data_IF_818894275759
#
_entry.id   IF_818894275759
#
_cell.length_a   1.000
_cell.length_b   1.000
_cell.length_c   1.000
_cell.angle_alpha   90.00
_cell.angle_beta   90.00
_cell.angle_gamma   90.00
#
_symmetry.space_group_name_H-M   'P 1'
#
loop_
_entity.id
_entity.type
_entity.pdbx_description
1 polymer ?
#
# COMPACT_ATOMS: atom_id res chain seq x y z
N UNK A 1 -34.69 -5.65 60.83
CA UNK A 1 -34.36 -6.83 61.48
C UNK A 1 -33.07 -6.50 61.25
N UNK A 2 -31.53 -6.32 62.81
CA UNK A 2 -30.83 -6.01 62.28
C UNK A 2 -29.38 -7.21 62.76
N UNK A 3 -28.51 -6.71 61.71
CA UNK A 3 -26.89 -7.43 62.26
C UNK A 3 -26.07 -6.37 61.25
N UNK A 4 -25.16 -5.53 60.65
CA UNK A 4 -23.97 -5.28 61.74
C UNK A 4 -22.57 -6.41 62.10
N UNK A 5 -21.60 -6.31 61.18
CA UNK A 5 -20.41 -5.97 61.28
C UNK A 5 -19.61 -5.82 59.92
N UNK A 6 -18.37 -4.66 60.30
CA UNK A 6 -17.95 -3.96 61.55
C UNK A 6 -16.55 -4.03 61.76
N UNK A 7 -15.66 -3.17 61.52
CA UNK A 7 -14.15 -3.54 61.74
C UNK A 7 -13.57 -4.45 61.27
N UNK A 8 -12.45 -4.31 61.10
CA UNK A 8 -10.97 -3.64 61.63
C UNK A 8 -9.72 -3.10 60.96
N UNK A 9 -8.88 -1.78 61.09
CA UNK A 9 -8.62 -0.97 60.60
C UNK A 9 -6.74 -1.21 61.31
N UNK A 10 -5.49 -1.68 60.34
CA UNK A 10 -4.48 -1.43 60.91
C UNK A 10 -3.48 -0.87 60.41
N UNK A 11 -3.14 0.10 60.50
CA UNK A 11 -1.95 0.71 59.83
C UNK A 11 -0.92 0.31 60.82
N UNK A 12 0.35 0.32 60.71
CA UNK A 12 1.31 -0.07 61.21
C UNK A 12 2.84 0.95 60.97
N UNK A 13 3.53 2.12 61.11
CA UNK A 13 4.41 2.77 60.69
C UNK A 13 5.52 2.44 61.80
N UNK A 14 6.69 2.27 61.47
CA UNK A 14 7.79 2.20 62.23
C UNK A 14 9.09 2.92 61.58
N UNK A 15 9.73 4.43 62.09
CA UNK A 15 11.14 4.98 61.72
C UNK A 15 12.19 4.93 62.67
N UNK A 16 13.30 5.15 62.50
CA UNK A 16 14.68 5.45 63.23
C UNK A 16 15.17 3.47 63.12
N UNK A 17 16.73 3.69 63.27
CA UNK A 17 17.85 4.48 62.85
C UNK A 17 19.06 3.83 63.19
N UNK A 18 20.09 4.94 62.60
CA UNK A 18 21.88 5.19 63.38
C UNK A 18 22.46 3.57 62.94
N UNK A 19 23.37 3.25 62.73
CA UNK A 19 24.82 4.58 62.44
C UNK A 19 26.38 4.07 62.61
N UNK A 20 27.14 4.86 61.22
CA UNK A 20 28.37 4.21 61.38
C UNK A 20 29.20 3.35 62.34
N UNK A 21 29.98 2.71 61.46
CA UNK A 21 31.48 2.57 61.92
C UNK A 21 32.78 2.53 60.32
N UNK A 22 33.79 3.59 61.45
CA UNK A 22 34.44 3.61 59.86
C UNK A 22 35.86 3.09 60.23
N UNK A 23 36.68 1.98 59.41
CA UNK A 23 38.10 1.95 59.53
C UNK A 23 38.67 1.82 58.28
N UNK A 24 40.07 2.44 58.06
CA UNK A 24 40.93 2.96 57.01
C UNK A 24 41.83 2.12 55.59
N UNK A 25 41.99 2.96 55.09
CA UNK A 25 42.99 2.52 53.83
C UNK A 25 44.03 1.64 54.52
N UNK A 26 45.00 1.03 53.95
CA UNK A 26 45.64 2.02 53.16
C UNK A 26 46.10 1.88 51.21
N UNK A 27 46.43 2.54 51.16
CA UNK A 27 46.90 2.87 49.35
C UNK A 27 48.40 2.04 48.85
N UNK A 28 48.33 1.51 47.91
CA UNK A 28 49.10 1.11 46.80
C UNK A 28 48.99 1.76 45.53
N UNK A 29 50.11 1.25 44.34
CA UNK A 29 50.50 2.35 43.59
C UNK A 29 49.43 1.39 42.22
N UNK A 30 49.38 2.49 41.13
CA UNK A 30 49.16 2.33 39.49
C UNK A 30 49.85 1.14 38.97
N UNK A 31 50.02 0.20 37.95
CA UNK A 31 50.17 1.24 36.21
C UNK A 31 48.50 0.93 35.56
N UNK A 32 49.17 1.56 34.10
CA UNK A 32 49.13 1.75 32.48
C UNK A 32 47.09 2.15 32.53
N UNK A 33 47.16 2.88 31.58
CA UNK A 33 45.93 2.89 30.63
C UNK A 33 46.07 1.97 29.58
N UNK A 34 45.19 1.35 29.22
CA UNK A 34 44.97 0.31 28.28
C UNK A 34 44.01 1.61 27.26
N UNK A 35 44.87 1.65 26.18
CA UNK A 35 44.70 2.30 25.21
C UNK A 35 43.80 1.33 24.39
N UNK A 36 42.38 1.37 24.35
CA UNK A 36 41.60 0.57 23.40
C UNK A 36 42.21 1.05 22.25
N UNK A 37 42.85 0.62 21.11
CA UNK A 37 42.84 0.59 20.17
C UNK A 37 41.18 0.52 19.67
N UNK A 38 40.02 1.17 19.18
CA UNK A 38 39.16 1.26 18.19
C UNK A 38 39.54 0.70 17.27
N UNK A 39 39.42 -0.79 17.24
CA UNK A 39 38.92 -1.45 15.49
C UNK A 39 37.72 -1.59 14.41
N UNK A 40 37.79 0.44 14.09
CA UNK A 40 36.78 0.44 12.88
C UNK A 40 37.67 -0.18 11.97
N UNK A 41 36.68 -0.45 11.20
CA UNK A 41 37.27 -0.86 10.02
C UNK A 41 37.17 0.39 9.19
N UNK A 42 38.75 0.40 8.31
CA UNK A 42 39.24 1.58 7.55
C UNK A 42 38.05 2.31 6.46
N UNK A 43 37.26 3.24 6.98
CA UNK A 43 36.56 3.60 6.34
C UNK A 43 36.98 3.66 4.56
N UNK A 44 36.32 3.17 3.62
CA UNK A 44 37.01 3.45 2.34
C UNK A 44 37.14 4.90 2.40
N UNK A 45 38.20 5.30 1.55
CA UNK A 45 38.11 6.74 1.17
C UNK A 45 36.91 7.15 0.22
N UNK A 46 36.15 8.30 1.02
CA UNK A 46 34.65 8.51 -0.07
C UNK A 46 35.05 8.86 -1.36
N UNK A 47 34.88 8.42 -2.39
CA UNK A 47 35.02 8.90 -3.71
C UNK A 47 34.17 10.31 -3.51
N UNK A 48 34.85 11.18 -5.01
CA UNK A 48 34.74 12.71 -4.74
C UNK A 48 33.14 12.59 -5.13
N UNK A 49 31.94 13.45 -4.48
CA UNK A 49 30.73 12.94 -5.53
C UNK A 49 30.78 13.85 -6.62
N UNK A 50 30.48 13.06 -7.82
CA UNK A 50 30.38 13.81 -8.81
C UNK A 50 28.59 14.14 -9.27
N UNK A 51 28.95 14.78 -10.17
CA UNK A 51 27.24 15.04 -11.26
C UNK A 51 27.30 14.44 -12.43
N UNK A 52 26.27 13.49 -12.78
CA UNK A 52 25.85 13.05 -13.94
C UNK A 52 25.05 14.68 -14.89
N UNK A 53 25.89 15.43 -15.87
CA UNK A 53 25.12 16.14 -16.40
C UNK A 53 25.03 15.82 -18.20
N UNK A 54 23.47 15.88 -18.49
CA UNK A 54 23.04 15.85 -19.64
C UNK A 54 22.66 16.93 -20.50
N UNK A 55 22.73 17.34 -21.59
CA UNK A 55 22.29 18.56 -22.77
C UNK A 55 21.02 17.98 -23.57
N UNK A 56 20.51 18.24 -23.39
CA UNK A 56 19.28 17.82 -24.71
C UNK A 56 18.81 18.97 -25.25
N UNK A 57 17.43 18.89 -25.83
CA UNK A 57 16.55 19.87 -26.79
C UNK A 57 16.71 21.34 -26.17
N UNK A 58 16.67 22.20 -26.98
CA UNK A 58 16.72 23.66 -26.85
C UNK A 58 17.67 24.30 -25.48
N UNK A 59 18.68 23.51 -25.40
CA UNK A 59 19.93 23.81 -24.33
C UNK A 59 19.77 23.36 -23.09
N UNK A 60 18.35 23.02 -22.68
CA UNK A 60 17.66 22.14 -21.49
C UNK A 60 18.74 21.15 -20.99
N UNK A 61 19.32 21.23 -19.65
CA UNK A 61 20.14 20.51 -19.28
C UNK A 61 19.42 19.47 -17.90
N UNK A 62 20.01 18.38 -17.78
CA UNK A 62 19.91 17.84 -16.69
C UNK A 62 21.16 17.25 -15.67
N UNK A 63 20.80 17.73 -14.84
CA UNK A 63 22.00 16.97 -13.64
C UNK A 63 21.53 16.42 -12.52
N UNK A 64 22.06 15.09 -12.20
CA UNK A 64 22.01 13.98 -11.01
C UNK A 64 23.26 13.98 -10.15
N UNK A 65 22.83 14.07 -9.14
CA UNK A 65 23.20 14.63 -7.96
C UNK A 65 23.33 13.96 -6.47
N UNK A 66 24.18 12.86 -5.72
CA UNK A 66 25.83 12.39 -5.79
C UNK A 66 25.77 11.98 -6.93
N UNK A 67 26.60 11.44 -8.15
CA UNK A 67 26.99 10.82 -8.39
C UNK A 67 28.22 9.65 -8.27
N UNK A 68 28.56 8.70 -8.74
CA UNK A 68 29.86 8.42 -8.93
C UNK A 68 30.40 7.20 -10.47
N UNK A 69 31.02 7.82 -11.25
CA UNK A 69 31.62 7.24 -12.23
C UNK A 69 30.54 6.47 -12.70
N UNK A 70 29.18 7.69 -13.34
CA UNK A 70 28.05 7.41 -14.10
C UNK A 70 26.70 6.66 -13.52
N UNK A 71 27.51 6.23 -11.92
CA UNK A 71 26.12 5.15 -10.94
C UNK A 71 25.99 6.25 -9.97
N UNK A 72 24.46 6.20 -9.83
CA UNK A 72 24.17 6.84 -8.78
C UNK A 72 23.25 5.65 -7.59
N UNK A 73 23.31 6.11 -6.50
CA UNK A 73 22.78 5.28 -4.98
C UNK A 73 22.36 6.07 -3.91
N UNK A 74 21.25 5.47 -3.21
CA UNK A 74 20.46 6.18 -1.74
C UNK A 74 19.54 7.21 -2.76
N UNK A 75 19.57 8.80 -1.98
CA UNK A 75 19.29 9.41 -2.54
C UNK A 75 19.82 10.25 -3.01
N UNK A 76 19.15 10.68 -4.11
CA UNK A 76 20.14 11.79 -5.30
C UNK A 76 18.96 12.59 -5.31
N UNK A 77 19.56 13.61 -5.93
CA UNK A 77 18.67 15.08 -6.34
C UNK A 77 18.97 15.14 -7.82
N UNK A 78 17.63 15.27 -9.06
CA UNK A 78 17.68 15.00 -10.38
C UNK A 78 17.22 16.48 -10.89
N UNK A 79 18.15 17.62 -11.24
CA UNK A 79 17.75 18.85 -11.35
C UNK A 79 17.15 19.38 -12.87
N UNK A 80 16.76 20.00 -13.46
CA UNK A 80 16.32 20.51 -14.50
C UNK A 80 16.98 21.72 -14.84
N UNK A 81 18.28 21.75 -15.35
CA UNK A 81 18.73 23.35 -16.08
C UNK A 81 18.58 23.98 -16.93
N UNK A 82 18.57 25.38 -17.39
CA UNK A 82 18.03 26.10 -18.71
C UNK A 82 16.64 26.10 -19.15
N UNK A 83 15.65 25.82 -18.09
CA UNK A 83 14.71 25.70 -18.91
C UNK A 83 14.18 26.64 -19.38
N UNK A 84 13.22 26.19 -20.13
CA UNK A 84 12.75 27.52 -21.31
C UNK A 84 11.67 28.59 -20.74
N UNK A 85 11.30 29.53 -21.07
CA UNK A 85 10.88 30.73 -19.70
C UNK A 85 9.21 30.51 -20.08
N UNK A 86 9.02 29.96 -20.78
CA UNK A 86 7.49 29.43 -20.99
C UNK A 86 6.76 28.62 -19.94
N UNK A 87 7.99 27.41 -19.54
CA UNK A 87 7.97 25.91 -19.05
C UNK A 87 6.66 26.36 -17.26
N UNK A 88 5.93 26.07 -17.64
CA UNK A 88 5.12 25.74 -15.72
C UNK A 88 5.16 24.63 -15.17
N UNK A 89 5.81 23.42 -15.69
CA UNK A 89 5.52 21.95 -15.14
C UNK A 89 6.94 21.40 -15.78
N UNK A 90 7.38 20.97 -14.76
CA UNK A 90 8.98 19.85 -15.63
C UNK A 90 8.42 18.09 -14.49
N UNK A 91 7.93 17.67 -15.99
CA UNK A 91 7.80 16.04 -15.38
C UNK A 91 9.21 15.42 -15.27
N UNK A 92 9.54 14.47 -14.64
CA UNK A 92 10.33 13.71 -14.02
C UNK A 92 10.27 12.49 -14.45
N UNK A 93 11.12 11.19 -15.08
CA UNK A 93 10.98 9.87 -15.18
C UNK A 93 12.14 9.07 -14.94
N UNK A 94 11.69 8.12 -14.71
CA UNK A 94 12.71 6.49 -14.99
C UNK A 94 12.23 5.29 -15.76
N UNK A 95 12.81 4.88 -16.79
CA UNK A 95 13.12 3.66 -17.85
C UNK A 95 14.08 3.06 -17.24
N UNK A 96 13.89 1.74 -17.35
CA UNK A 96 15.09 0.55 -17.51
C UNK A 96 15.50 0.82 -18.90
N UNK A 97 17.26 0.98 -19.04
CA UNK A 97 17.75 1.08 -20.33
C UNK A 97 17.52 -0.46 -21.37
N UNK A 98 16.74 -1.15 -21.00
CA UNK A 98 16.38 -2.35 -21.62
C UNK A 98 15.35 -1.91 -22.42
N UNK A 99 14.20 -1.19 -22.15
CA UNK A 99 12.99 -0.67 -22.46
C UNK A 99 12.82 -0.35 -23.62
N UNK A 100 12.36 -1.19 -24.82
CA UNK A 100 11.50 -0.91 -25.97
C UNK A 100 11.17 0.46 -26.58
N UNK A 101 10.37 0.67 -26.04
CA UNK A 101 9.31 2.03 -25.79
C UNK A 101 9.92 3.08 -25.07
N UNK A 102 9.43 4.21 -24.99
CA UNK A 102 9.18 5.58 -23.85
C UNK A 102 7.94 5.14 -23.60
N UNK A 103 8.09 5.71 -22.12
CA UNK A 103 6.67 5.72 -21.44
C UNK A 103 5.74 7.16 -21.26
N UNK A 104 4.82 6.97 -22.44
CA UNK A 104 4.10 7.90 -22.54
C UNK A 104 3.29 8.04 -22.03
N UNK A 105 3.16 7.71 -20.83
CA UNK A 105 2.66 7.96 -19.29
C UNK A 105 2.70 9.16 -18.41
N UNK A 106 1.88 9.43 -17.37
CA UNK A 106 2.02 10.40 -16.79
C UNK A 106 3.35 10.70 -15.65
N UNK A 107 4.25 11.69 -15.56
CA UNK A 107 5.62 11.74 -14.36
C UNK A 107 5.64 10.53 -13.48
N UNK A 108 6.51 9.30 -13.76
CA UNK A 108 6.54 8.02 -12.63
C UNK A 108 7.78 8.44 -11.80
N UNK A 109 8.10 9.52 -11.86
CA UNK A 109 9.51 10.01 -10.52
C UNK A 109 8.23 11.23 -9.88
N UNK A 110 8.02 12.26 -10.38
CA UNK A 110 7.08 12.97 -9.91
C UNK A 110 7.16 14.53 -10.90
N UNK A 111 5.94 15.67 -10.13
CA UNK A 111 6.06 16.55 -11.02
C UNK A 111 6.51 17.89 -10.37
N UNK A 112 6.98 18.75 -11.36
CA UNK A 112 7.22 19.98 -10.76
C UNK A 112 6.52 20.92 -10.52
N UNK A 113 5.16 21.56 -10.46
CA UNK A 113 4.21 22.86 -10.83
C UNK A 113 4.99 24.03 -10.57
N UNK A 114 5.98 24.32 -9.70
CA UNK A 114 6.08 25.85 -9.19
C UNK A 114 7.59 26.28 -9.44
N UNK A 115 8.95 25.31 -9.43
CA UNK A 115 9.83 25.26 -9.57
C UNK A 115 10.71 26.24 -8.68
N UNK A 116 9.81 26.09 -7.63
CA UNK A 116 10.74 27.10 -6.55
C UNK A 116 12.12 26.81 -5.87
N UNK A 117 11.57 25.57 -5.86
CA UNK A 117 13.36 24.87 -5.49
C UNK A 117 14.37 25.10 -6.97
N UNK A 118 14.36 25.03 -8.42
CA UNK A 118 14.96 25.45 -9.07
C UNK A 118 14.66 24.25 -10.83
N UNK A 119 13.43 23.75 -10.36
CA UNK A 119 13.10 22.42 -11.12
C UNK A 119 13.92 20.71 -10.79
N UNK A 120 14.01 20.88 -9.33
CA UNK A 120 14.35 19.75 -8.60
C UNK A 120 13.19 18.46 -8.19
N UNK A 121 13.95 17.09 -8.16
CA UNK A 121 13.49 16.57 -7.78
C UNK A 121 14.05 15.42 -6.57
N UNK A 122 14.08 15.12 -5.32
CA UNK A 122 14.61 14.03 -4.63
C UNK A 122 14.22 13.01 -5.19
N UNK A 123 15.17 11.47 -4.93
CA UNK A 123 15.08 10.67 -5.52
C UNK A 123 15.47 9.51 -4.77
N UNK A 124 15.03 8.68 -4.19
CA UNK A 124 15.18 7.44 -3.75
C UNK A 124 15.84 6.16 -4.75
N UNK A 125 16.89 6.04 -4.94
CA UNK A 125 17.20 5.31 -5.89
C UNK A 125 17.32 3.71 -4.94
N UNK A 126 17.28 3.59 -3.95
CA UNK A 126 16.98 2.55 -3.67
C UNK A 126 15.59 2.10 -3.59
N UNK A 127 14.78 2.64 -4.12
CA UNK A 127 13.17 1.90 -4.71
C UNK A 127 13.72 1.11 -6.09
N UNK A 128 14.48 0.93 -6.81
CA UNK A 128 15.06 1.02 -7.89
C UNK A 128 15.94 -0.35 -7.71
N UNK A 129 15.86 -1.43 -8.78
CA UNK A 129 16.89 -2.43 -8.62
C UNK A 129 18.23 -2.01 -9.45
N UNK A 130 19.70 -2.75 -9.30
CA UNK A 130 21.07 -2.98 -9.46
C UNK A 130 20.78 -2.87 -11.21
N UNK A 131 20.33 -1.77 -11.81
CA UNK A 131 20.49 -1.86 -13.18
C UNK A 131 20.82 -0.58 -14.15
N UNK A 132 21.06 -0.73 -15.55
CA UNK A 132 21.13 0.28 -15.95
C UNK A 132 19.62 1.20 -16.40
N UNK A 133 19.59 2.37 -16.03
CA UNK A 133 17.97 3.18 -16.49
C UNK A 133 18.29 4.73 -17.24
N UNK A 134 17.38 5.03 -17.89
CA UNK A 134 16.79 6.48 -18.60
C UNK A 134 16.53 7.20 -17.66
N UNK A 135 17.02 8.34 -17.46
CA UNK A 135 16.32 9.39 -16.30
C UNK A 135 16.09 10.74 -17.28
N UNK A 136 14.99 11.01 -17.50
CA UNK A 136 14.31 12.08 -18.43
C UNK A 136 13.83 13.24 -17.67
N UNK A 137 14.01 14.05 -18.17
CA UNK A 137 12.88 15.87 -17.75
C UNK A 137 12.26 16.03 -18.78
N UNK A 138 11.21 16.35 -18.97
CA UNK A 138 10.28 16.78 -19.89
C UNK A 138 9.45 17.99 -19.24
N UNK A 139 9.58 19.24 -20.20
CA UNK A 139 9.33 21.03 -19.60
C UNK A 139 8.02 21.28 -20.68
N UNK A 140 7.11 21.25 -19.70
CA UNK A 140 5.91 21.71 -20.31
C UNK A 140 5.43 23.43 -19.97
N UNK A 141 4.64 23.95 -21.14
CA UNK A 141 3.98 25.29 -20.86
C UNK A 141 2.52 24.78 -20.30
N UNK A 142 2.02 23.72 -19.99
CA UNK A 142 0.55 23.54 -19.68
C UNK A 142 0.49 21.84 -18.89
N UNK A 143 -0.35 21.96 -18.21
CA UNK A 143 -0.25 20.59 -17.54
C UNK A 143 -0.01 19.28 -18.68
N UNK A 144 1.09 18.54 -17.84
CA UNK A 144 1.38 17.01 -18.77
C UNK A 144 0.43 16.44 -19.19
N UNK A 145 0.53 15.83 -20.52
CA UNK A 145 -0.71 14.86 -21.05
C UNK A 145 -0.08 14.65 -22.47
N UNK A 146 -0.61 13.04 -23.02
CA UNK A 146 -0.24 12.91 -24.17
C UNK A 146 -0.84 13.50 -25.58
N UNK A 147 -1.31 14.86 -25.02
CA UNK A 147 -1.52 15.99 -26.61
C UNK A 147 -0.71 17.09 -26.48
N UNK A 148 -0.04 17.16 -25.08
CA UNK A 148 0.54 18.64 -24.99
C UNK A 148 2.34 18.31 -25.06
N UNK A 149 3.09 18.68 -26.60
CA UNK A 149 4.30 18.77 -26.80
C UNK A 149 5.17 18.90 -25.64
N UNK A 150 6.24 18.70 -25.10
CA UNK A 150 7.40 19.50 -24.19
C UNK A 150 7.70 20.51 -24.81
N UNK A 151 7.99 21.54 -24.40
CA UNK A 151 8.78 22.86 -24.59
C UNK A 151 10.01 22.90 -24.72
N UNK A 152 11.01 21.72 -23.70
CA UNK A 152 11.93 21.51 -23.82
C UNK A 152 11.97 19.78 -22.75
N UNK A 153 12.83 19.23 -23.54
CA UNK A 153 13.37 18.05 -23.66
C UNK A 153 15.18 17.42 -23.31
N UNK A 154 15.32 16.62 -22.02
CA UNK A 154 16.73 16.28 -21.81
C UNK A 154 16.58 14.75 -21.20
N UNK A 155 17.41 13.86 -21.12
CA UNK A 155 17.65 12.58 -21.13
C UNK A 155 19.30 11.94 -20.12
N UNK A 156 19.67 11.27 -19.54
CA UNK A 156 20.61 10.76 -19.12
C UNK A 156 21.05 9.21 -19.00
N UNK A 157 21.64 8.84 -19.39
CA UNK A 157 22.04 7.43 -19.00
C UNK A 157 22.64 7.09 -17.71
N UNK A 158 21.93 6.11 -16.83
CA UNK A 158 22.59 6.38 -15.08
C UNK A 158 23.09 4.68 -14.28
N UNK A 159 23.51 4.28 -13.75
CA UNK A 159 24.12 3.10 -13.62
C UNK A 159 22.99 3.30 -12.07
N UNK A 160 22.43 2.41 -11.36
CA UNK A 160 21.08 2.65 -10.08
C UNK A 160 22.72 1.43 -9.38
N UNK A 161 22.85 1.57 -7.95
CA UNK A 161 23.86 0.66 -8.07
C UNK A 161 24.14 1.14 -6.50
N UNK A 162 22.44 0.14 -5.87
CA UNK A 162 22.29 0.30 -4.27
C UNK A 162 22.96 -0.68 -3.68
N UNK A 163 23.62 -0.95 -2.31
CA UNK A 163 23.86 -2.15 -1.21
C UNK A 163 22.35 -3.00 -1.65
N UNK A 164 22.66 -4.49 -1.88
CA UNK A 164 21.68 -5.26 -1.69
C UNK A 164 20.54 -5.08 0.07
N UNK A 165 19.41 -4.46 -0.69
CA UNK A 165 18.68 -4.35 0.33
C UNK A 165 18.08 -5.73 0.51
N UNK A 166 18.30 -6.33 2.02
CA UNK A 166 17.68 -7.30 2.51
C UNK A 166 15.98 -7.22 2.81
N UNK A 167 15.12 -7.17 2.12
CA UNK A 167 14.15 -6.72 2.94
C UNK A 167 13.18 -8.40 3.76
N UNK A 168 12.73 -7.67 4.80
CA UNK A 168 12.50 -8.55 5.82
C UNK A 168 10.59 -8.53 5.96
N UNK A 169 9.98 -9.72 6.64
CA UNK A 169 8.90 -9.76 7.05
C UNK A 169 8.34 -9.44 8.22
N UNK A 170 7.33 -8.16 8.65
CA UNK A 170 7.08 -7.38 9.83
C UNK A 170 5.39 -7.56 10.11
N UNK A 171 5.51 -8.62 10.52
CA UNK A 171 3.62 -9.00 10.73
C UNK A 171 2.96 -8.33 12.05
N UNK A 172 2.57 -7.62 11.85
CA UNK A 172 1.85 -6.44 12.99
C UNK A 172 0.90 -7.44 13.17
N UNK A 173 0.50 -7.70 14.85
CA UNK A 173 -0.48 -8.02 15.61
C UNK A 173 -1.80 -8.34 15.19
N UNK A 174 -2.05 -6.97 14.67
CA UNK A 174 -3.75 -6.41 14.49
C UNK A 174 -3.43 -5.39 12.83
N UNK A 175 -3.80 -6.06 12.06
CA UNK A 175 -3.77 -5.36 10.72
C UNK A 175 -4.87 -4.41 11.09
N UNK A 176 -3.98 -2.89 10.53
CA UNK A 176 -4.39 -1.30 10.23
C UNK A 176 -3.91 -0.89 9.60
N UNK A 177 -5.12 -1.19 8.27
CA UNK A 177 -4.36 -1.08 7.05
C UNK A 177 -5.17 0.19 5.65
N UNK A 178 -4.34 0.63 4.86
CA UNK A 178 -4.81 1.27 4.05
C UNK A 178 -4.70 0.39 2.60
N UNK A 179 -6.26 0.44 1.71
CA UNK A 179 -6.34 0.35 0.47
C UNK A 179 -6.20 1.44 -0.19
N UNK A 180 -4.98 1.56 -1.18
CA UNK A 180 -5.41 2.53 -1.85
C UNK A 180 -4.90 2.38 -3.21
N UNK A 181 -5.82 2.01 -4.17
CA UNK A 181 -6.11 1.20 -5.31
C UNK A 181 -5.20 1.66 -7.12
N UNK A 182 -5.20 3.33 -6.63
CA UNK A 182 -5.05 4.19 -7.71
C UNK A 182 -3.55 4.26 -7.51
N UNK A 183 -2.93 3.78 -8.28
CA UNK A 183 -1.54 4.15 -8.73
C UNK A 183 -0.92 4.67 -8.62
N UNK A 184 -1.39 5.94 -9.13
CA UNK A 184 -1.09 7.78 -9.27
C UNK A 184 -0.92 7.69 -7.41
N UNK A 185 -1.71 7.97 -6.66
CA UNK A 185 -1.80 8.21 -5.53
C UNK A 185 -1.26 7.75 -4.60
N UNK A 186 -1.06 5.83 -4.67
CA UNK A 186 -0.23 5.07 -4.15
C UNK A 186 0.92 5.65 -4.03
N UNK A 187 1.52 5.90 -5.33
CA UNK A 187 3.00 7.04 -5.49
C UNK A 187 3.18 7.88 -4.42
N UNK A 188 2.03 9.00 -4.80
CA UNK A 188 2.17 10.27 -4.16
C UNK A 188 2.48 9.91 -2.79
N UNK A 189 1.24 8.78 -1.48
CA UNK A 189 1.24 8.45 -0.14
C UNK A 189 2.73 8.38 -0.25
N UNK A 190 3.93 6.66 -0.90
CA UNK A 190 4.61 6.50 -0.95
C UNK A 190 6.42 7.22 -1.18
N UNK A 191 5.58 8.68 -1.53
CA UNK A 191 6.72 9.95 -1.76
C UNK A 191 6.44 10.90 -0.71
N UNK A 192 5.71 11.15 -0.40
CA UNK A 192 5.01 12.35 0.55
C UNK A 192 4.32 12.26 2.03
N UNK A 193 3.42 11.08 2.08
CA UNK A 193 2.61 10.69 3.36
C UNK A 193 3.21 9.52 3.92
N UNK A 194 3.90 9.43 3.47
CA UNK A 194 4.79 8.19 4.58
C UNK A 194 3.95 8.27 6.22
N UNK A 195 4.44 9.64 6.43
CA UNK A 195 4.79 10.36 8.30
C UNK A 195 3.16 10.00 8.82
N UNK A 196 2.40 11.00 7.86
CA UNK A 196 1.09 11.23 8.15
C UNK A 196 0.13 9.96 8.32
N UNK A 197 0.56 8.97 7.16
CA UNK A 197 -0.44 7.65 7.21
C UNK A 197 0.04 6.96 8.39
N UNK A 198 1.17 7.10 9.24
CA UNK A 198 1.97 6.39 10.02
C UNK A 198 1.05 7.21 11.48
N UNK A 199 0.82 8.69 11.66
CA UNK A 199 0.55 9.00 12.71
C UNK A 199 -0.82 8.43 12.89
N UNK A 200 -1.85 8.55 11.43
CA UNK A 200 -3.25 7.77 11.90
C UNK A 200 -3.17 6.51 12.48
N UNK A 201 -2.07 5.71 12.49
CA UNK A 201 -2.00 4.24 13.08
C UNK A 201 -1.57 3.20 11.92
N UNK A 202 -1.57 3.88 10.67
CA UNK A 202 -1.32 2.41 9.38
C UNK A 202 -0.09 1.66 9.87
N UNK A 203 -0.23 0.76 10.29
CA UNK A 203 0.96 -0.84 9.96
C UNK A 203 0.94 -1.41 8.33
N UNK A 204 0.22 -1.45 7.59
CA UNK A 204 -0.18 -2.24 6.57
C UNK A 204 -0.68 -1.41 5.92
N UNK A 205 0.05 -1.50 3.95
CA UNK A 205 -0.18 -0.74 2.68
C UNK A 205 -0.73 -2.01 2.15
N UNK A 206 -1.79 -1.89 0.75
CA UNK A 206 -1.86 -2.45 0.02
C UNK A 206 -1.26 -1.90 -1.62
N UNK A 207 -0.78 -3.23 -2.09
CA UNK A 207 -0.27 -2.98 -3.75
C UNK A 207 -0.76 -3.51 -4.29
N UNK A 208 -2.26 -3.20 -4.80
CA UNK A 208 -2.51 -3.19 -5.80
C UNK A 208 -2.75 -3.27 -6.99
N UNK A 209 -2.80 -3.95 -7.98
CA UNK A 209 -2.30 -3.68 -9.07
C UNK A 209 -3.57 -4.22 -9.95
N UNK A 210 -3.51 -3.37 -10.77
CA UNK A 210 -5.31 -2.97 -11.69
C UNK A 210 -5.07 -3.44 -13.27
N UNK A 211 -5.12 -4.42 -13.00
CA UNK A 211 -4.82 -5.41 -14.72
C UNK A 211 -6.64 -4.97 -15.27
N UNK A 212 -6.32 -4.95 -16.81
CA UNK A 212 -7.33 -4.41 -17.67
C UNK A 212 -7.24 -4.97 -18.54
N UNK A 213 -8.69 -5.66 -19.06
CA UNK A 213 -8.96 -6.60 -19.89
C UNK A 213 -9.40 -5.71 -21.92
N UNK A 214 -8.47 -6.57 -22.88
CA UNK A 214 -9.01 -6.64 -24.15
C UNK A 214 -10.09 -6.62 -24.31
N UNK A 215 -10.76 -6.35 -25.07
CA UNK A 215 -11.89 -6.91 -26.01
C UNK A 215 -12.01 -8.59 -26.35
N UNK A 216 -10.57 -9.17 -26.46
CA UNK A 216 -10.73 -10.65 -27.06
C UNK A 216 -10.03 -11.65 -25.34
N UNK A 217 -10.56 -10.78 -24.61
CA UNK A 217 -10.02 -11.58 -22.66
C UNK A 217 -8.90 -11.56 -22.59
N UNK A 218 -7.79 -11.08 -23.41
CA UNK A 218 -6.57 -11.11 -22.88
C UNK A 218 -6.01 -9.63 -22.11
N UNK A 219 -5.53 -10.17 -20.75
CA UNK A 219 -5.32 -8.73 -20.11
C UNK A 219 -3.81 -8.04 -20.33
N UNK A 220 -4.26 -7.55 -19.79
CA UNK A 220 -2.53 -6.03 -19.35
C UNK A 220 -2.33 -5.10 -18.15
N UNK A 221 -1.17 -4.50 -17.77
CA UNK A 221 -0.70 -4.29 -16.68
C UNK A 221 -0.53 -3.34 -17.46
N UNK A 222 -0.50 -1.88 -17.17
CA UNK A 222 0.08 -0.35 -18.20
C UNK A 222 1.81 0.11 -17.05
N UNK A 223 2.09 -0.33 -16.30
CA UNK A 223 2.98 -0.04 -15.63
C UNK A 223 3.38 -1.10 -14.35
N UNK A 224 4.17 -2.18 -14.55
CA UNK A 224 4.58 -2.96 -13.80
C UNK A 224 5.71 -2.86 -12.67
N UNK A 225 7.02 -2.25 -13.34
CA UNK A 225 7.70 -1.53 -12.73
C UNK A 225 7.14 -0.49 -11.64
N UNK A 226 6.51 0.19 -11.73
CA UNK A 226 5.96 1.40 -11.08
C UNK A 226 5.72 0.87 -9.70
N UNK A 227 4.56 -0.76 -9.55
CA UNK A 227 4.13 -1.51 -8.88
C UNK A 227 4.87 -1.75 -8.28
N UNK A 228 6.22 -2.39 -8.67
CA UNK A 228 7.42 -2.72 -7.91
C UNK A 228 8.16 -1.76 -7.02
N UNK A 229 8.40 -0.75 -7.89
CA UNK A 229 8.88 0.52 -6.90
C UNK A 229 7.82 1.08 -5.38
N UNK A 230 6.82 0.84 -5.58
CA UNK A 230 5.76 1.15 -4.60
C UNK A 230 5.52 -0.19 -3.59
N UNK A 231 5.86 -1.23 -4.09
CA UNK A 231 5.98 -2.23 -2.99
C UNK A 231 7.39 -2.21 -2.59
N UNK A 232 8.36 -1.60 -3.40
CA UNK A 232 9.84 -1.44 -2.38
C UNK A 232 9.86 0.10 -1.78
N UNK A 233 9.24 0.72 -2.02
CA UNK A 233 9.00 2.34 -1.28
C UNK A 233 8.10 1.81 0.12
N UNK A 234 7.31 1.05 0.36
CA UNK A 234 6.29 0.46 1.12
C UNK A 234 7.29 -0.23 1.92
N UNK A 235 7.95 -1.35 1.37
CA UNK A 235 8.36 -2.12 2.19
C UNK A 235 9.87 -1.30 3.20
N UNK A 236 10.55 -0.22 2.50
CA UNK A 236 10.97 0.55 3.15
C UNK A 236 11.06 1.54 3.93
N UNK A 237 9.62 1.73 3.72
CA UNK A 237 8.75 3.28 4.86
C UNK A 237 8.68 2.07 5.87
N UNK A 238 8.85 0.87 6.48
CA UNK A 238 8.47 -0.11 7.40
C UNK A 238 6.84 -0.82 7.32
N UNK A 239 5.93 0.01 6.26
CA UNK A 239 4.67 -1.22 6.24
C UNK A 239 4.96 -2.63 6.33
N UNK A 240 4.09 -3.15 6.81
CA UNK A 240 4.12 -4.21 6.11
C UNK A 240 3.13 -4.57 4.99
N UNK A 241 3.32 -5.05 3.98
CA UNK A 241 2.52 -4.60 2.80
C UNK A 241 1.62 -6.25 2.25
N UNK A 242 0.38 -5.89 1.62
CA UNK A 242 -0.55 -6.92 1.45
C UNK A 242 -0.22 -6.53 0.06
N UNK A 243 -0.01 -7.30 -1.31
CA UNK A 243 0.25 -7.12 -2.81
C UNK A 243 -1.04 -8.18 -3.10
N UNK A 244 -2.01 -7.54 -4.34
CA UNK A 244 -3.23 -7.87 -4.52
C UNK A 244 -3.87 -8.12 -5.92
N UNK A 245 -3.47 -8.48 -6.95
CA UNK A 245 -4.33 -8.24 -7.90
C UNK A 245 -5.67 -7.76 -8.33
N UNK A 246 -6.04 -6.57 -8.75
CA UNK A 246 -7.35 -6.42 -9.07
C UNK A 246 -7.52 -6.78 -10.50
N UNK A 247 -8.79 -7.11 -11.02
CA UNK A 247 -9.03 -6.94 -12.15
C UNK A 247 -10.73 -7.15 -12.29
N UNK A 248 -11.23 -5.95 -11.35
CA UNK A 248 -12.41 -5.01 -11.03
C UNK A 248 -11.96 -3.73 -10.87
N UNK A 249 -12.31 -2.88 -11.71
CA UNK A 249 -11.84 -1.66 -11.68
C UNK A 249 -13.29 -0.91 -10.56
N UNK A 250 -13.55 0.05 -9.94
CA UNK A 250 -14.55 0.48 -9.15
C UNK A 250 -15.48 0.61 -8.98
N UNK A 251 -16.29 0.16 -10.60
CA UNK A 251 -17.54 0.08 -10.67
C UNK A 251 -18.55 -1.62 -10.90
N UNK A 252 -16.84 -2.27 -10.98
CA UNK A 252 -17.05 -3.41 -11.52
C UNK A 252 -16.99 -3.89 -12.94
N UNK A 253 -16.97 -4.68 -13.74
CA UNK A 253 -16.97 -5.32 -14.73
C UNK A 253 -18.12 -6.23 -15.29
N UNK A 254 -18.63 -5.51 -16.00
CA UNK A 254 -19.65 -6.12 -16.93
C UNK A 254 -19.12 -6.61 -18.18
N UNK A 255 -18.49 -7.52 -18.57
CA UNK A 255 -17.45 -8.07 -19.69
C UNK A 255 -18.35 -8.20 -20.90
N UNK A 256 -19.60 -8.53 -20.89
CA UNK A 256 -20.93 -8.29 -21.71
C UNK A 256 -20.98 -6.81 -22.74
N UNK A 257 -21.48 -6.23 -21.38
CA UNK A 257 -21.59 -4.64 -21.73
C UNK A 257 -20.42 -4.22 -22.10
N UNK A 258 -19.56 -4.18 -21.76
CA UNK A 258 -18.41 -3.85 -22.79
C UNK A 258 -18.04 -3.98 -23.59
N UNK A 259 -18.12 -5.56 -24.13
CA UNK A 259 -17.74 -6.24 -24.98
C UNK A 259 -16.32 -7.17 -25.43
N UNK A 260 -16.21 -7.15 -23.68
CA UNK A 260 -14.96 -8.29 -23.71
C UNK A 260 -15.34 -9.58 -23.57
N UNK A 261 -14.61 -10.63 -24.86
CA UNK A 261 -15.04 -12.08 -25.16
C UNK A 261 -14.20 -12.78 -24.48
N UNK A 262 -14.55 -12.80 -22.96
CA UNK A 262 -13.73 -13.71 -22.33
C UNK A 262 -15.04 -14.80 -21.59
N UNK A 263 -14.38 -15.81 -21.64
CA UNK A 263 -15.53 -17.36 -21.12
C UNK A 263 -15.14 -17.49 -19.15
N UNK A 264 -15.45 -18.04 -18.48
CA UNK A 264 -15.35 -18.62 -17.17
C UNK A 264 -13.62 -19.30 -17.54
N UNK A 265 -13.40 -20.55 -18.21
CA UNK A 265 -12.12 -21.17 -18.38
C UNK A 265 -10.87 -19.99 -18.74
N UNK A 266 -11.26 -19.39 -19.30
CA UNK A 266 -9.91 -17.76 -19.80
C UNK A 266 -10.20 -16.81 -18.59
N UNK A 267 -11.24 -16.57 -17.86
CA UNK A 267 -11.16 -15.67 -16.82
C UNK A 267 -10.07 -16.51 -15.34
N UNK A 268 -10.05 -18.03 -15.41
CA UNK A 268 -9.53 -18.11 -14.29
C UNK A 268 -8.22 -18.81 -14.26
N UNK A 269 -7.79 -19.07 -15.96
CA UNK A 269 -6.48 -19.09 -16.17
C UNK A 269 -6.12 -17.31 -16.16
N UNK A 270 -6.43 -16.73 -16.42
CA UNK A 270 -5.66 -15.31 -17.02
C UNK A 270 -5.37 -14.91 -14.66
N UNK A 271 -6.87 -14.87 -14.17
CA UNK A 271 -6.35 -15.12 -12.85
C UNK A 271 -5.71 -16.05 -12.04
N UNK A 272 -4.99 -17.00 -12.54
CA UNK A 272 -3.70 -17.89 -11.84
C UNK A 272 -2.73 -17.52 -12.70
N UNK A 273 -2.63 -17.14 -14.11
CA UNK A 273 -0.75 -16.64 -14.46
C UNK A 273 -0.55 -15.39 -13.73
N UNK A 274 -1.55 -14.76 -13.65
CA UNK A 274 -1.42 -13.09 -12.66
C UNK A 274 -1.15 -13.52 -11.34
N UNK A 275 -1.68 -14.19 -10.40
CA UNK A 275 -1.56 -14.83 -9.01
C UNK A 275 -0.38 -15.52 -9.49
N UNK A 276 0.22 -16.54 -9.94
CA UNK A 276 1.44 -17.00 -9.34
C UNK A 276 2.97 -16.16 -10.33
N UNK A 277 2.53 -15.28 -11.18
CA UNK A 277 3.47 -14.13 -11.34
C UNK A 277 3.54 -13.09 -10.01
N UNK A 278 2.79 -12.76 -9.60
CA UNK A 278 2.54 -11.85 -8.49
C UNK A 278 3.41 -12.39 -6.94
N UNK A 279 2.40 -13.72 -7.05
CA UNK A 279 3.22 -14.44 -5.87
C UNK A 279 5.09 -14.81 -5.65
N UNK A 280 5.44 -14.40 -6.81
CA UNK A 280 7.09 -14.18 -7.15
C UNK A 280 7.77 -13.16 -6.66
N UNK A 281 6.98 -12.21 -6.84
CA UNK A 281 7.72 -10.62 -7.08
C UNK A 281 7.46 -10.54 -5.59
N UNK A 282 5.92 -10.83 -4.93
CA UNK A 282 5.89 -10.71 -3.17
C UNK A 282 6.66 -11.72 -2.33
N UNK A 283 7.34 -12.58 -3.22
CA UNK A 283 8.23 -13.67 -2.24
C UNK A 283 9.60 -12.44 -2.80
N UNK A 284 10.11 -12.27 -3.74
CA UNK A 284 11.22 -11.59 -3.72
C UNK A 284 11.34 -10.44 -2.73
N UNK A 285 10.58 -9.58 -2.91
CA UNK A 285 10.32 -8.41 -1.99
C UNK A 285 9.93 -8.63 -0.31
N UNK A 286 9.64 -9.87 -0.22
CA UNK A 286 9.39 -10.01 1.13
C UNK A 286 7.91 -9.53 2.26
N UNK A 287 6.98 -9.55 0.72
CA UNK A 287 5.67 -9.13 1.52
C UNK A 287 5.44 -10.01 2.34
N UNK A 288 4.50 -9.69 3.35
CA UNK A 288 3.89 -10.25 4.41
C UNK A 288 2.88 -10.97 3.91
N UNK A 289 1.97 -10.28 3.38
CA UNK A 289 0.49 -10.72 3.04
C UNK A 289 0.42 -10.73 1.14
N UNK A 290 -0.17 -12.10 0.78
CA UNK A 290 -0.51 -11.95 -1.00
C UNK A 290 -2.00 -12.39 -0.85
N UNK A 291 -2.76 -11.75 -1.34
CA UNK A 291 -4.09 -12.23 -1.76
C UNK A 291 -3.98 -12.20 -3.41
N UNK A 292 -4.36 -13.71 -4.06
CA UNK A 292 -4.20 -14.28 -5.38
C UNK A 292 -5.05 -13.28 -6.39
N UNK A 293 -6.06 -12.98 -6.00
CA UNK A 293 -6.76 -11.71 -6.52
C UNK A 293 -7.77 -11.26 -5.55
N UNK A 294 -8.25 -9.92 -5.95
CA UNK A 294 -8.96 -8.63 -4.96
C UNK A 294 -10.59 -9.32 -5.24
N UNK A 295 -11.80 -9.20 -4.54
CA UNK A 295 -13.02 -9.83 -4.89
C UNK A 295 -13.62 -11.19 -5.80
N UNK A 296 -12.43 -11.92 -5.79
CA UNK A 296 -12.50 -13.10 -7.02
C UNK A 296 -14.31 -13.42 -6.98
N UNK A 297 -15.06 -13.49 -5.91
CA UNK A 297 -15.99 -14.16 -5.94
C UNK A 297 -17.17 -12.57 -7.22
N UNK A 298 -16.85 -11.74 -7.09
CA UNK A 298 -17.41 -10.52 -7.81
C UNK A 298 -17.28 -11.17 -9.47
N UNK A 299 -16.84 -10.87 -10.04
CA UNK A 299 -16.47 -11.32 -11.80
C UNK A 299 -17.19 -12.48 -11.73
N UNK A 300 -17.22 -13.98 -11.07
CA UNK A 300 -18.06 -14.42 -11.23
C UNK A 300 -19.38 -14.25 -11.27
N UNK A 301 -20.02 -13.95 -10.04
CA UNK A 301 -21.40 -13.83 -9.65
C UNK A 301 -21.69 -12.74 -10.96
N UNK A 302 -20.99 -11.79 -11.64
CA UNK A 302 -21.28 -11.13 -12.27
C UNK A 302 -21.68 -11.43 -13.64
N UNK A 303 -20.48 -12.02 -14.10
CA UNK A 303 -20.18 -12.37 -15.57
C UNK A 303 -20.42 -14.30 -16.43
N UNK A 304 -20.80 -15.06 -15.03
CA UNK A 304 -20.14 -16.52 -15.26
C UNK A 304 -21.59 -17.32 -14.99
N UNK A 305 -22.11 -16.79 -13.78
CA UNK A 305 -22.88 -17.57 -13.21
C UNK A 305 -24.60 -16.98 -12.66
N UNK A 306 -25.53 -17.78 -12.67
CA UNK A 306 -26.79 -17.40 -12.49
C UNK A 306 -27.22 -17.30 -10.99
N UNK A 307 -26.23 -18.25 -10.64
CA UNK A 307 -26.65 -18.51 -9.03
C UNK A 307 -25.58 -18.74 -8.21
N UNK A 308 -25.99 -18.79 -6.71
CA UNK A 308 -25.05 -18.49 -5.58
C UNK A 308 -24.31 -19.55 -5.54
N UNK A 309 -24.96 -20.89 -5.69
CA UNK A 309 -24.76 -22.24 -5.20
C UNK A 309 -23.22 -22.42 -6.37
N UNK A 310 -23.58 -22.05 -7.47
CA UNK A 310 -22.03 -21.92 -8.50
C UNK A 310 -21.52 -20.62 -8.43
N UNK A 311 -21.72 -19.88 -7.91
CA UNK A 311 -20.55 -18.95 -7.00
C UNK A 311 -19.95 -19.23 -6.65
N UNK A 312 -20.10 -20.16 -5.27
CA UNK A 312 -19.51 -20.92 -3.78
C UNK A 312 -19.00 -21.91 -4.53
N UNK A 313 -19.41 -22.62 -5.36
CA UNK A 313 -18.76 -23.69 -6.02
C UNK A 313 -17.60 -23.50 -6.41
N UNK A 314 -17.40 -22.54 -7.37
CA UNK A 314 -16.42 -21.88 -7.99
C UNK A 314 -15.29 -21.35 -7.47
N UNK A 315 -16.10 -20.66 -6.94
CA UNK A 315 -14.82 -19.78 -5.35
C UNK A 315 -14.31 -20.82 -4.37
N UNK A 316 -14.70 -21.75 -4.07
CA UNK A 316 -14.25 -22.71 -3.37
C UNK A 316 -12.97 -23.88 -3.85
N UNK A 317 -13.42 -23.96 -5.09
CA UNK A 317 -12.65 -25.25 -6.09
C UNK A 317 -11.44 -24.33 -6.49
N UNK A 318 -11.58 -22.84 -6.76
CA UNK A 318 -10.76 -22.14 -7.77
C UNK A 318 -9.57 -22.07 -6.27
N UNK A 319 -9.94 -21.19 -5.19
CA UNK A 319 -8.82 -21.16 -4.09
C UNK A 319 -8.51 -22.48 -3.69
N UNK A 320 -9.15 -23.90 -3.82
CA UNK A 320 -8.68 -24.73 -3.11
C UNK A 320 -7.41 -25.43 -3.98
N UNK A 321 -7.32 -25.31 -5.30
CA UNK A 321 -7.19 -25.44 -6.63
C UNK A 321 -5.17 -24.82 -6.31
N UNK A 322 -5.91 -23.29 -6.68
CA UNK A 322 -4.29 -22.38 -6.19
C UNK A 322 -3.55 -22.30 -4.81
N UNK A 323 -4.24 -22.75 -3.95
CA UNK A 323 -3.57 -22.87 -2.84
C UNK A 323 -2.13 -23.46 -2.81
N UNK A 324 -1.88 -24.96 -3.52
CA UNK A 324 -0.88 -25.48 -3.25
C UNK A 324 0.32 -25.00 -3.93
N UNK A 325 -0.34 -24.27 -5.19
CA UNK A 325 0.83 -23.27 -6.35
C UNK A 325 1.52 -22.50 -5.87
N UNK A 326 0.25 -21.54 -4.95
CA UNK A 326 0.68 -20.32 -4.07
C UNK A 326 1.81 -20.91 -3.33
N UNK A 327 1.65 -21.75 -2.23
CA UNK A 327 2.40 -22.32 -1.09
C UNK A 327 3.77 -22.99 -1.35
N UNK A 328 4.13 -23.18 -2.82
CA UNK A 328 5.26 -23.84 -3.70
C UNK A 328 5.99 -22.10 -4.18
N UNK A 329 5.53 -20.97 -3.73
CA UNK A 329 6.46 -20.04 -4.03
C UNK A 329 6.12 -18.58 -3.30
N UNK A 330 5.21 -18.31 -3.03
CA UNK A 330 5.10 -17.76 -1.42
C UNK A 330 5.38 -18.22 0.11
N UNK A 331 6.08 -17.82 0.78
CA UNK A 331 6.10 -18.62 2.17
C UNK A 331 5.68 -17.79 3.24
N UNK A 332 5.20 -16.17 2.72
CA UNK A 332 4.34 -15.83 3.57
C UNK A 332 3.14 -15.68 3.74
N UNK A 333 1.67 -14.78 4.50
CA UNK A 333 0.68 -15.18 4.99
C UNK A 333 -0.53 -14.95 3.61
N UNK A 334 -1.12 -15.89 3.13
CA UNK A 334 -2.26 -15.99 1.94
C UNK A 334 -3.48 -15.50 2.43
N UNK A 335 -4.11 -14.81 1.76
CA UNK A 335 -5.36 -13.94 2.15
C UNK A 335 -6.53 -14.12 0.87
N UNK A 336 -7.62 -15.01 1.35
CA UNK A 336 -8.92 -14.99 0.18
C UNK A 336 -9.51 -13.38 0.33
N UNK A 337 -9.38 -12.57 -0.46
CA UNK A 337 -10.16 -11.37 -0.69
C UNK A 337 -12.13 -11.87 -1.85
N UNK A 338 -12.61 -11.80 -0.77
CA UNK A 338 -14.09 -11.98 -1.16
C UNK A 338 -14.54 -10.11 -1.64
N UNK A 339 -15.48 -10.34 -3.05
CA UNK A 339 -16.28 -9.17 -2.49
C UNK A 339 -17.38 -9.40 -1.82
N UNK A 340 -18.51 -10.35 -1.86
CA UNK A 340 -19.95 -10.42 -0.98
C UNK A 340 -19.44 -12.00 -0.49
N UNK A 341 -19.63 -11.87 1.27
CA UNK A 341 -19.62 -13.46 1.79
C UNK A 341 -20.04 -14.31 1.40
N UNK A 342 -20.17 -15.42 1.11
CA UNK A 342 -21.32 -16.76 0.80
C UNK A 342 -21.22 -17.34 1.91
N UNK A 343 -22.74 -18.11 2.49
CA UNK A 343 -22.66 -18.83 3.22
C UNK A 343 -21.94 -20.50 2.04
N UNK A 344 -21.12 -21.30 2.73
CA UNK A 344 -20.77 -22.28 2.46
C UNK A 344 -19.31 -22.19 1.59
N UNK A 345 -18.49 -20.91 1.36
CA UNK A 345 -17.56 -20.66 0.72
C UNK A 345 -15.90 -21.26 1.99
N UNK A 346 -15.47 -22.41 1.36
CA UNK A 346 -14.22 -22.98 1.84
C UNK A 346 -12.81 -22.30 1.17
N UNK A 347 -12.46 -21.88 2.07
CA UNK A 347 -10.59 -21.15 1.70
C UNK A 347 -9.96 -22.00 2.72
N UNK A 348 -9.83 -23.02 2.97
CA UNK A 348 -9.03 -24.01 4.63
C UNK A 348 -7.73 -23.59 3.90
N UNK A 349 -7.27 -23.38 4.98
CA UNK A 349 -5.74 -23.41 4.78
C UNK A 349 -5.18 -21.83 4.06
N UNK A 350 -5.73 -21.51 3.53
CA UNK A 350 -5.62 -19.75 3.74
C UNK A 350 -4.95 -19.06 4.79
N UNK A 351 -4.85 -18.04 5.41
CA UNK A 351 -4.16 -17.69 6.66
C UNK A 351 -5.20 -16.34 6.97
N UNK A 352 -5.99 -16.00 5.96
CA UNK A 352 -7.24 -14.71 6.12
C UNK A 352 -8.27 -14.82 5.24
N UNK A 353 -9.25 -14.77 5.73
CA UNK A 353 -10.50 -14.38 4.76
C UNK A 353 -11.02 -13.02 4.70
N UNK A 354 -10.77 -12.36 3.73
CA UNK A 354 -10.94 -10.91 4.20
C UNK A 354 -12.33 -10.42 2.88
N UNK A 355 -13.24 -9.51 3.37
CA UNK A 355 -14.17 -9.04 2.63
C UNK A 355 -14.29 -7.44 2.51
N UNK A 356 -15.02 -7.15 1.18
CA UNK A 356 -15.13 -5.45 0.66
C UNK A 356 -16.82 -5.42 1.54
N UNK A 357 -16.40 -4.17 2.08
CA UNK A 357 -17.76 -3.32 2.42
C UNK A 357 -17.89 -2.39 1.61
N UNK A 358 -18.97 -1.65 1.28
CA UNK A 358 -19.61 -0.58 0.80
C UNK A 358 -21.29 0.00 1.32
N UNK A 359 -21.51 1.23 0.77
CA UNK A 359 -23.06 1.46 1.00
C UNK A 359 -23.92 1.02 -0.18
N UNK A 360 -22.84 0.85 -0.90
CA UNK A 360 -23.68 0.98 -2.44
C UNK A 360 -25.15 1.56 -2.79
N UNK A 361 -25.02 3.11 -2.29
CA UNK A 361 -26.06 3.64 -2.14
C UNK A 361 -27.31 3.60 -1.52
N UNK A 362 -27.10 2.70 -0.46
CA UNK A 362 -28.01 2.22 0.58
C UNK A 362 -28.34 3.33 1.47
N UNK A 363 -29.11 3.49 2.45
CA UNK A 363 -29.08 4.70 3.52
C UNK A 363 -29.08 3.91 4.84
N UNK A 364 -28.46 4.49 5.39
CA UNK A 364 -27.44 4.05 6.71
C UNK A 364 -28.34 3.10 7.37
N UNK A 365 -29.23 3.11 7.43
CA UNK A 365 -30.54 1.69 8.64
C UNK A 365 -30.13 0.18 7.48
N UNK A 366 -30.19 0.49 6.20
CA UNK A 366 -30.32 -0.69 5.32
C UNK A 366 -29.13 -1.05 5.59
N UNK A 367 -27.95 -0.19 4.97
CA UNK A 367 -26.12 -0.55 5.22
C UNK A 367 -25.90 -1.14 6.56
N UNK A 368 -26.25 -1.14 7.70
CA UNK A 368 -25.85 -1.26 8.75
C UNK A 368 -26.52 -2.78 8.73
N UNK A 369 -27.62 -3.01 8.61
CA UNK A 369 -28.05 -4.55 8.56
C UNK A 369 -27.52 -5.17 7.80
N UNK A 370 -26.97 -4.79 6.45
CA UNK A 370 -26.14 -5.83 5.82
C UNK A 370 -24.83 -6.24 6.08
N UNK A 371 -24.42 -5.27 6.73
CA UNK A 371 -22.71 -5.11 7.54
C UNK A 371 -22.66 -6.36 8.48
N UNK A 372 -24.15 -5.81 9.01
CA UNK A 372 -23.99 -7.08 10.56
C UNK A 372 -24.24 -8.33 9.76
N UNK A 373 -25.40 -8.38 9.00
CA UNK A 373 -25.02 -9.98 8.53
C UNK A 373 -24.10 -10.23 7.51
N UNK A 374 -23.82 -9.41 6.63
CA UNK A 374 -22.38 -10.18 5.94
C UNK A 374 -21.01 -10.50 7.13
N UNK A 375 -21.16 -9.51 8.03
CA UNK A 375 -19.81 -9.78 8.92
C UNK A 375 -20.03 -11.06 9.66
N UNK A 376 -21.39 -11.47 10.30
CA UNK A 376 -21.56 -13.07 10.67
C UNK A 376 -21.49 -14.38 9.92
N UNK A 377 -21.55 -14.10 8.16
CA UNK A 377 -21.21 -14.97 7.44
C UNK A 377 -20.03 -15.13 7.11
N UNK A 378 -18.71 -13.75 6.74
CA UNK A 378 -17.32 -13.75 6.65
C UNK A 378 -16.64 -14.68 7.91
N UNK A 379 -17.19 -14.42 9.27
CA UNK A 379 -17.17 -14.63 10.50
C UNK A 379 -16.85 -16.49 10.59
N UNK A 380 -18.28 -16.82 10.23
CA UNK A 380 -18.62 -18.49 9.72
C UNK A 380 -17.49 -19.07 8.92
N UNK A 381 -16.91 -18.50 7.53
CA UNK A 381 -16.27 -18.74 6.70
C UNK A 381 -14.92 -18.93 7.50
N UNK A 382 -14.19 -17.66 8.28
CA UNK A 382 -13.04 -17.82 8.86
C UNK A 382 -13.19 -19.15 9.73
N UNK A 383 -14.01 -18.89 10.82
CA UNK A 383 -14.33 -19.56 11.74
C UNK A 383 -13.76 -21.37 10.95
N UNK A 384 -14.83 -21.69 10.06
CA UNK A 384 -14.68 -23.09 9.39
C UNK A 384 -13.75 -23.57 8.32
N UNK A 385 -12.91 -22.45 8.08
CA UNK A 385 -11.42 -22.25 7.16
C UNK A 385 -10.62 -22.42 7.60
N UNK A 386 -10.43 -22.54 9.63
CA UNK A 386 -9.03 -22.10 10.29
C UNK A 386 -8.88 -20.68 9.82
N UNK A 387 -9.20 -19.55 9.15
CA UNK A 387 -8.45 -18.22 8.47
C UNK A 387 -9.29 -16.98 9.40
N UNK A 388 -8.31 -16.34 9.61
CA UNK A 388 -8.27 -14.82 10.30
C UNK A 388 -9.39 -14.04 9.62
N UNK A 389 -10.40 -12.99 10.01
CA UNK A 389 -11.47 -12.54 9.23
C UNK A 389 -11.58 -11.26 9.17
N UNK A 390 -11.22 -10.67 8.62
CA UNK A 390 -10.91 -9.32 8.13
C UNK A 390 -12.11 -8.12 7.14
N UNK A 391 -12.40 -7.05 7.55
CA UNK A 391 -12.83 -6.07 6.76
C UNK A 391 -11.48 -5.48 5.47
N UNK A 392 -11.23 -6.11 4.41
CA UNK A 392 -10.06 -6.03 3.99
C UNK A 392 -10.44 -4.87 2.91
N UNK A 393 -11.05 -4.10 2.68
CA UNK A 393 -11.34 -2.95 1.78
C UNK A 393 -13.08 -2.52 2.62
N UNK A 394 -13.10 -1.02 2.57
CA UNK A 394 -13.75 -0.59 3.14
C UNK A 394 -14.35 1.04 2.45
N UNK A 395 -15.03 0.57 1.12
CA UNK A 395 -15.37 1.69 0.42
C UNK A 395 -16.49 2.62 0.39
N UNK A 396 -16.70 4.00 0.66
CA UNK A 396 -17.59 4.69 1.08
C UNK A 396 -17.56 6.32 0.54
N UNK A 397 -16.84 5.70 -0.97
CA UNK A 397 -16.87 7.24 -2.15
C UNK A 397 -18.60 7.83 -1.78
N UNK A 398 -18.32 9.15 -1.96
CA UNK A 398 -18.97 10.13 -2.28
C UNK A 398 -19.24 11.38 -3.24
N UNK A 399 -18.47 10.64 -4.38
CA UNK A 399 -18.43 10.84 -5.80
C UNK A 399 -17.39 10.80 -6.29
N UNK A 400 -17.20 11.68 -7.19
CA UNK A 400 -16.04 11.74 -8.18
C UNK A 400 -15.76 10.82 -9.40
N UNK A 401 -14.66 10.78 -10.20
CA UNK A 401 -14.19 10.30 -11.17
C UNK A 401 -15.17 8.77 -11.41
N UNK A 402 -14.50 8.00 -9.86
CA UNK A 402 -14.90 6.64 -9.91
C UNK A 402 -15.84 6.59 -9.30
N UNK A 403 -17.12 7.35 -9.03
CA UNK A 403 -18.40 6.87 -8.58
C UNK A 403 -19.03 8.27 -8.67
N UNK A 404 -19.88 7.87 -9.69
CA UNK A 404 -21.07 9.06 -9.99
C UNK A 404 -21.99 9.43 -8.96
N UNK A 405 -22.36 8.80 -8.01
CA UNK A 405 -23.59 8.66 -6.97
C UNK A 405 -22.98 9.95 -5.93
N UNK A 406 -23.91 11.04 -5.82
CA UNK A 406 -23.28 11.72 -4.36
C UNK A 406 -24.23 12.29 -3.48
N UNK A 407 -25.18 10.82 -3.79
CA UNK A 407 -26.75 10.92 -2.83
C UNK A 407 -26.71 9.20 -2.43
N UNK A 408 -26.86 8.39 -1.44
CA UNK A 408 -28.38 7.73 -1.03
C UNK A 408 -29.61 7.89 -1.72
N UNK A 409 -30.18 6.05 -1.37
CA UNK A 409 -31.71 6.01 -1.98
C UNK A 409 -32.51 7.05 -1.22
N UNK A 410 -32.25 7.38 0.27
CA UNK A 410 -32.96 8.77 0.70
C UNK A 410 -32.97 10.28 0.33
N UNK A 411 -31.75 10.08 -0.91
CA UNK A 411 -31.46 11.93 -1.42
C UNK A 411 -30.76 12.43 0.03
N UNK A 412 -29.89 11.70 1.05
CA UNK A 412 -29.18 12.22 1.81
C UNK A 412 -27.21 12.45 1.11
N UNK A 413 -26.77 13.36 1.52
CA UNK A 413 -25.89 13.63 0.33
C UNK A 413 -24.33 12.52 1.19
N UNK A 414 -24.27 11.53 0.13
CA UNK A 414 -22.95 10.42 0.70
C UNK A 414 -21.93 11.51 0.91
N UNK A 415 -20.97 12.60 0.75
CA UNK A 415 -20.17 13.70 1.03
C UNK A 415 -20.65 13.99 2.66
N UNK A 416 -21.49 14.03 2.97
CA UNK A 416 -21.88 14.42 4.44
C UNK A 416 -22.04 13.13 5.47
N UNK A 417 -21.95 12.21 5.05
CA UNK A 417 -22.86 10.59 5.73
C UNK A 417 -20.95 9.81 5.62
N UNK A 418 -20.15 10.20 4.81
CA UNK A 418 -19.11 9.36 4.74
C UNK A 418 -18.05 8.63 6.27
N UNK A 419 -18.13 10.01 7.02
CA UNK A 419 -17.64 9.52 8.46
C UNK A 419 -18.53 9.24 9.27
N UNK A 420 -20.10 8.72 9.16
CA UNK A 420 -21.08 8.38 9.59
C UNK A 420 -21.47 6.47 8.90
N UNK A 421 -20.35 6.25 7.82
CA UNK A 421 -20.48 4.97 7.03
C UNK A 421 -19.49 4.59 8.28
N UNK A 422 -18.33 4.70 7.80
CA UNK A 422 -17.20 4.45 8.59
C UNK A 422 -17.60 4.05 10.01
N UNK A 423 -17.69 4.95 10.40
CA UNK A 423 -18.23 4.68 12.31
C UNK A 423 -19.15 3.62 12.30
N UNK A 424 -20.21 3.49 11.58
CA UNK A 424 -21.24 2.28 11.36
C UNK A 424 -20.61 0.79 11.35
N UNK A 425 -19.79 0.97 10.15
CA UNK A 425 -18.93 -0.23 9.55
C UNK A 425 -17.96 -0.81 10.95
N UNK A 426 -16.93 0.08 11.24
CA UNK A 426 -16.15 -0.23 12.67
C UNK A 426 -17.33 -0.32 14.16
N UNK A 427 -18.22 -0.07 14.41
CA UNK A 427 -19.18 -0.27 15.32
C UNK A 427 -19.65 -1.46 15.15
N UNK A 428 -20.42 -1.77 13.64
CA UNK A 428 -20.63 -3.45 13.78
C UNK A 428 -19.74 -4.28 13.59
N UNK A 429 -18.32 -4.13 13.21
CA UNK A 429 -17.18 -4.86 12.83
C UNK A 429 -16.40 -4.92 14.39
N UNK A 430 -16.49 -4.35 15.88
CA UNK A 430 -16.60 -4.49 16.68
C UNK A 430 -17.57 -5.27 17.11
N UNK A 431 -18.76 -5.10 17.19
CA UNK A 431 -19.43 -6.17 17.78
C UNK A 431 -19.31 -7.74 17.05
N UNK A 432 -19.26 -7.89 15.64
CA UNK A 432 -18.66 -8.95 15.41
C UNK A 432 -17.68 -9.64 16.05
N UNK A 433 -16.37 -9.05 16.77
CA UNK A 433 -15.41 -9.35 17.57
C UNK A 433 -14.47 -9.08 16.65
N UNK A 434 -14.58 -8.55 15.49
CA UNK A 434 -13.40 -8.24 14.86
C UNK A 434 -12.02 -6.63 15.31
N UNK A 435 -11.18 -7.28 14.42
CA UNK A 435 -9.60 -6.10 15.00
C UNK A 435 -9.09 -5.52 13.38
N UNK A 436 -8.67 -6.68 12.81
CA UNK A 436 -8.19 -6.06 11.30
C UNK A 436 -8.85 -5.46 10.66
N UNK A 437 -8.75 -4.04 10.18
CA UNK A 437 -9.06 -3.76 9.36
C UNK A 437 -8.56 -2.68 8.31
N UNK A 438 -8.92 -2.52 7.15
CA UNK A 438 -8.62 -1.95 5.89
C UNK A 438 -9.45 -1.12 5.36
N UNK A 439 -9.67 0.21 5.25
CA UNK A 439 -10.01 1.67 5.03
C UNK A 439 -9.14 1.32 3.41
N UNK A 440 -10.58 2.34 2.60
CA UNK A 440 -9.91 2.90 1.24
C UNK A 440 -10.89 4.17 1.17
N UNK A 441 -10.05 5.43 1.26
CA UNK A 441 -8.54 6.22 0.86
C UNK A 441 -8.08 6.71 1.10
N UNK A 442 -7.11 7.01 1.26
CA UNK A 442 -6.31 8.16 1.73
C UNK A 442 -5.93 9.62 1.25
N UNK A 443 -5.85 9.13 -0.40
CA UNK A 443 -5.95 10.83 -1.35
C UNK A 443 -6.89 10.35 -2.59
N UNK A 444 -7.92 9.06 -2.93
CA UNK A 444 -8.16 8.89 -4.12
C UNK A 444 -9.41 9.72 -4.22
N UNK A 445 -9.52 11.15 -5.57
CA UNK A 445 -10.38 11.91 -5.31
C UNK A 445 -12.27 10.77 -5.26
N UNK A 446 -13.05 11.43 -4.06
CA UNK A 446 -14.02 11.22 -4.09
C UNK A 446 -14.40 10.14 -3.28
N UNK A 447 -13.15 9.34 -2.53
CA UNK A 447 -13.33 8.47 -1.43
C UNK A 447 -12.37 8.56 0.24
N UNK A 448 -11.56 9.78 -0.51
CA UNK A 448 -10.50 9.99 0.04
C UNK A 448 -10.80 10.55 1.64
N UNK A 449 -10.01 9.77 3.16
CA UNK A 449 -10.51 10.22 4.29
C UNK A 449 -9.66 11.61 4.48
N UNK A 450 -8.75 11.86 4.20
CA UNK A 450 -7.42 12.84 4.28
C UNK A 450 -8.04 14.27 4.40
N UNK A 451 -7.69 14.83 5.42
CA UNK A 451 -8.39 16.24 6.16
C UNK A 451 -9.68 15.82 6.06
N UNK A 452 -11.02 15.24 5.70
CA UNK A 452 -12.08 14.67 6.25
C UNK A 452 -12.15 14.48 7.87
N UNK A 453 -13.75 14.60 8.02
CA UNK A 453 -14.52 13.98 9.76
C UNK A 453 -14.05 12.51 9.68
N UNK A 454 -14.03 11.62 8.58
CA UNK A 454 -13.87 10.05 8.32
C UNK A 454 -12.31 10.34 9.04
N UNK A 455 -11.27 10.68 8.69
CA UNK A 455 -9.58 10.73 9.23
C UNK A 455 -9.77 10.62 10.80
N UNK A 456 -10.53 11.20 11.35
CA UNK A 456 -10.41 11.47 12.60
C UNK A 456 -11.25 9.99 13.35
N UNK A 457 -12.07 9.68 12.78
CA UNK A 457 -12.90 8.28 12.69
C UNK A 457 -12.34 7.10 12.97
N UNK A 458 -11.13 7.07 11.93
CA UNK A 458 -9.95 5.65 11.90
C UNK A 458 -8.86 6.30 12.45
N UNK A 459 -8.24 7.41 13.02
CA UNK A 459 -7.43 7.37 14.17
C UNK A 459 -7.63 7.05 15.38
N UNK A 460 -8.76 7.63 15.76
CA UNK A 460 -9.82 7.41 17.15
C UNK A 460 -9.75 5.87 17.16
N UNK A 461 -10.64 5.10 16.25
CA UNK A 461 -10.55 3.53 16.02
C UNK A 461 -8.65 3.02 16.05
N UNK A 462 -8.27 3.20 15.42
CA UNK A 462 -6.82 2.59 15.33
C UNK A 462 -6.26 3.16 16.39
N UNK A 463 -6.46 3.99 17.04
CA UNK A 463 -5.53 4.33 18.36
C UNK A 463 -5.89 3.51 20.11
N UNK A 464 -7.57 2.94 19.63
CA UNK A 464 -7.84 2.23 20.63
C UNK A 464 -7.62 0.62 20.37
N UNK A 465 -7.45 -0.14 19.28
CA UNK A 465 -7.16 -1.61 19.26
C UNK A 465 -5.25 -1.82 19.00
#
# INVERSE_FOLDING_TARGET
MKKEVLVLFVILIFIIGCAEKIAKEPTEETPAEKIIKSTEPAREPEKPKTEIIATGQKGAELVISPSVDEAIKGTVTITMNNVPQETRYVGFYIERGDAEDANDGPPNLGLDNDGSDGWSLVVDTTAYDNNKYRIFALAFAEEPSSEVEPTGTVQAEVVINNPSIAFNRNYPTIIKGNWEPSTTEMTQILNSEVDELKELGVNTVSIVLEYNLNKDGSYYLEDEELYISQLRKAKKAGFAVLVSPNFVGAAGHNYAEEGINIDLDKHLQNSEEVALKWAKIAEQYQAEYFAPQNEFNGPIRGNFVETEKEEVRITSEWHKEMLPKLKGIFTGKLMAKLDNPREGIDVSGYDYVGMTISHGNGPLGGVRKWLADSLVILKKIGEKSNAHWLVSEAWFPYGGPWYSATKNEDGESLDELQDDYYKMSLEEYQKAGGQDYIFIAWLMPGMEIKDRPAEAVIKDYFRKI
#
